data_IF_739838083471
#
_entry.id   IF_739838083471
#
_cell.length_a   1.000
_cell.length_b   1.000
_cell.length_c   1.000
_cell.angle_alpha   90.00
_cell.angle_beta   90.00
_cell.angle_gamma   90.00
#
_symmetry.space_group_name_H-M   'P 1'
#
loop_
_entity.id
_entity.type
_entity.pdbx_description
1 polymer ?
#
# COMPACT_ATOMS: atom_id res chain seq x y z
N UNK A 1 16.49 -13.58 -26.97
CA UNK A 1 16.28 -15.75 -26.94
C UNK A 1 15.79 -15.62 -26.03
N UNK A 2 14.98 -16.58 -25.66
CA UNK A 2 14.39 -17.38 -24.77
C UNK A 2 14.97 -18.35 -24.02
N UNK A 3 14.77 -17.63 -22.85
CA UNK A 3 16.18 -18.73 -21.49
C UNK A 3 15.20 -19.75 -20.86
N UNK A 4 15.01 -20.61 -20.53
CA UNK A 4 14.32 -21.54 -19.63
C UNK A 4 14.84 -22.00 -18.52
N UNK A 5 14.45 -22.20 -17.14
CA UNK A 5 15.18 -22.10 -16.21
C UNK A 5 14.44 -23.45 -15.24
N UNK A 6 14.24 -24.26 -14.68
CA UNK A 6 14.09 -24.83 -13.87
C UNK A 6 13.22 -24.03 -12.88
N UNK A 7 11.88 -24.58 -12.55
CA UNK A 7 11.13 -23.59 -11.32
C UNK A 7 11.70 -24.33 -9.87
N UNK A 8 12.04 -23.32 -8.99
CA UNK A 8 12.32 -24.12 -7.66
C UNK A 8 11.40 -24.81 -6.86
N UNK A 9 11.95 -25.68 -6.39
CA UNK A 9 10.98 -26.92 -5.54
C UNK A 9 10.02 -27.50 -7.07
N UNK A 10 10.28 -27.16 -8.17
CA UNK A 10 9.24 -28.05 -9.32
C UNK A 10 10.84 -28.43 -10.36
N UNK A 11 11.90 -28.59 -10.10
CA UNK A 11 12.89 -29.04 -10.71
C UNK A 11 12.78 -30.39 -11.93
N UNK A 12 12.81 -30.58 -12.76
CA UNK A 12 12.56 -31.49 -13.61
C UNK A 12 10.72 -31.69 -14.10
N UNK A 13 10.44 -30.89 -13.92
CA UNK A 13 8.44 -31.04 -13.87
C UNK A 13 8.20 -29.53 -14.84
N UNK A 14 8.46 -28.94 -14.44
CA UNK A 14 8.31 -27.40 -15.04
C UNK A 14 9.92 -26.22 -15.22
N UNK A 15 9.23 -25.67 -16.29
CA UNK A 15 10.18 -24.24 -16.44
C UNK A 15 9.50 -23.13 -16.87
N UNK A 16 9.88 -22.22 -16.47
CA UNK A 16 10.01 -20.55 -16.86
C UNK A 16 10.81 -20.17 -17.66
N UNK A 17 10.40 -19.30 -18.74
CA UNK A 17 11.22 -18.74 -19.19
C UNK A 17 11.64 -17.20 -18.49
N UNK A 18 12.51 -16.49 -19.35
CA UNK A 18 12.49 -14.45 -18.82
C UNK A 18 11.97 -13.94 -19.46
N UNK A 19 10.91 -14.57 -20.13
CA UNK A 19 10.04 -14.17 -20.83
C UNK A 19 8.19 -14.31 -20.01
N UNK A 20 8.40 -15.12 -19.50
CA UNK A 20 7.21 -15.58 -18.52
C UNK A 20 6.41 -17.26 -19.15
N UNK A 21 6.86 -17.72 -19.94
CA UNK A 21 6.28 -18.81 -20.36
C UNK A 21 6.80 -19.85 -19.72
N UNK A 22 5.81 -20.96 -19.03
CA UNK A 22 5.73 -21.83 -18.50
C UNK A 22 5.82 -23.62 -19.64
N UNK A 23 6.67 -23.98 -19.59
CA UNK A 23 6.50 -25.12 -19.84
C UNK A 23 6.61 -26.26 -18.74
N UNK A 24 5.95 -27.51 -18.82
CA UNK A 24 6.13 -28.90 -18.45
C UNK A 24 6.25 -29.64 -19.24
N UNK A 25 7.83 -30.43 -18.58
CA UNK A 25 8.68 -31.09 -19.26
C UNK A 25 7.87 -32.68 -19.41
N UNK A 26 8.61 -33.62 -20.29
CA UNK A 26 8.05 -34.67 -20.42
C UNK A 26 8.24 -35.78 -18.96
N UNK A 27 7.49 -35.93 -18.59
CA UNK A 27 6.75 -36.88 -17.39
C UNK A 27 6.31 -37.91 -17.44
N UNK A 28 6.41 -38.96 -17.03
CA UNK A 28 5.66 -40.38 -16.01
C UNK A 28 5.27 -40.61 -15.05
N UNK A 29 3.79 -40.77 -14.49
CA UNK A 29 3.60 -41.06 -13.40
C UNK A 29 2.64 -41.83 -13.18
N UNK A 30 2.49 -42.79 -12.08
CA UNK A 30 2.31 -43.67 -11.79
C UNK A 30 1.11 -43.50 -11.39
N UNK A 31 0.11 -43.69 -11.73
CA UNK A 31 -1.77 -43.27 -10.82
C UNK A 31 -1.71 -44.56 -9.68
N UNK A 32 -2.44 -43.68 -8.53
CA UNK A 32 -2.86 -44.56 -7.76
C UNK A 32 -3.12 -46.09 -7.73
N UNK A 33 -3.71 -46.29 -9.04
CA UNK A 33 -3.25 -48.13 -9.72
C UNK A 33 -2.51 -48.73 -10.38
N UNK A 34 -1.47 -48.14 -9.71
CA UNK A 34 -0.11 -48.78 -10.63
C UNK A 34 0.13 -48.80 -11.86
N UNK A 35 -0.93 -48.30 -12.88
CA UNK A 35 -0.85 -47.49 -14.06
C UNK A 35 0.04 -45.97 -14.40
N UNK A 36 1.56 -46.87 -15.28
CA UNK A 36 1.98 -45.68 -15.90
C UNK A 36 1.65 -44.98 -16.94
N UNK A 37 1.19 -43.77 -16.72
CA UNK A 37 0.58 -42.48 -18.04
C UNK A 37 1.85 -41.30 -18.33
N UNK A 38 1.88 -41.19 -19.51
CA UNK A 38 2.63 -40.12 -19.91
C UNK A 38 2.53 -39.25 -20.29
N UNK A 39 3.16 -37.88 -19.63
CA UNK A 39 2.59 -36.52 -19.63
C UNK A 39 3.79 -35.97 -20.62
N UNK A 40 3.47 -35.85 -22.58
CA UNK A 40 4.34 -34.88 -23.30
C UNK A 40 4.43 -33.47 -22.74
N UNK A 41 5.45 -33.08 -23.47
CA UNK A 41 6.12 -31.73 -22.23
C UNK A 41 5.38 -30.86 -23.32
N UNK A 42 4.86 -30.12 -22.58
CA UNK A 42 3.81 -28.78 -23.15
C UNK A 42 4.15 -27.36 -22.47
N UNK A 43 3.55 -26.55 -23.25
CA UNK A 43 3.67 -25.30 -23.20
C UNK A 43 2.60 -24.81 -22.24
N UNK A 44 2.63 -24.78 -21.19
CA UNK A 44 1.33 -23.92 -20.37
C UNK A 44 0.60 -22.50 -20.50
N UNK A 45 -0.70 -22.50 -20.67
CA UNK A 45 -1.72 -21.41 -20.59
C UNK A 45 -1.87 -21.06 -19.20
N UNK A 46 -1.02 -19.69 -19.37
CA UNK A 46 -1.81 -18.66 -17.81
C UNK A 46 -3.50 -18.59 -17.96
N UNK A 47 -3.66 -18.50 -16.61
CA UNK A 47 -4.84 -17.83 -16.28
C UNK A 47 -4.81 -16.80 -16.04
N UNK A 48 -5.45 -15.44 -16.89
CA UNK A 48 -5.48 -14.13 -16.85
C UNK A 48 -6.29 -13.88 -15.69
N UNK A 49 -6.18 -13.45 -14.92
CA UNK A 49 -7.46 -12.40 -13.61
C UNK A 49 -7.09 -11.01 -13.30
N UNK A 50 -8.51 -10.76 -12.78
CA UNK A 50 -8.15 -8.75 -12.31
C UNK A 50 -7.98 -9.12 -10.77
N UNK A 51 -7.28 -8.09 -10.76
CA UNK A 51 -6.80 -7.44 -9.33
C UNK A 51 -6.97 -6.11 -8.91
N UNK A 52 -7.48 -5.43 -8.23
CA UNK A 52 -7.34 -4.09 -8.47
C UNK A 52 -7.14 -3.33 -9.31
N UNK A 53 -8.45 -3.59 -10.52
CA UNK A 53 -8.48 -2.82 -11.89
C UNK A 53 -7.19 -3.34 -12.71
N UNK A 54 -6.31 -3.70 -11.88
CA UNK A 54 -4.32 -4.48 -13.19
C UNK A 54 -4.95 -6.19 -13.86
N UNK A 55 -4.93 -6.37 -14.71
CA UNK A 55 -4.81 -7.84 -14.62
C UNK A 55 -3.30 -8.72 -14.83
N UNK A 56 -3.35 -9.72 -14.08
CA UNK A 56 -2.28 -10.74 -13.74
C UNK A 56 -2.63 -11.77 -14.53
N UNK A 57 -1.71 -12.35 -14.52
CA UNK A 57 -1.41 -14.15 -15.33
C UNK A 57 -0.71 -14.90 -13.81
N UNK A 58 -1.40 -16.25 -13.98
CA UNK A 58 -1.43 -16.88 -12.65
C UNK A 58 -1.10 -18.28 -13.38
N UNK A 59 -0.26 -19.32 -12.91
CA UNK A 59 -0.45 -20.73 -13.42
C UNK A 59 -0.43 -21.50 -11.93
N UNK A 60 -1.47 -23.08 -12.08
CA UNK A 60 -1.53 -23.85 -11.49
C UNK A 60 -0.13 -25.07 -11.86
N UNK A 61 0.74 -25.08 -10.94
CA UNK A 61 1.27 -26.26 -10.74
C UNK A 61 1.25 -27.56 -10.03
N UNK A 62 1.53 -28.80 -10.34
CA UNK A 62 1.11 -29.93 -9.96
C UNK A 62 2.17 -31.05 -9.32
N UNK A 63 2.92 -30.90 -8.09
CA UNK A 63 3.52 -32.00 -7.51
C UNK A 63 3.06 -32.60 -6.46
N UNK A 64 3.27 -34.28 -6.86
CA UNK A 64 2.92 -35.11 -5.62
C UNK A 64 1.65 -35.32 -5.33
N UNK A 65 0.65 -34.85 -5.94
CA UNK A 65 -0.78 -34.95 -6.36
C UNK A 65 -1.35 -33.37 -5.46
N UNK A 66 -0.20 -32.55 -5.09
CA UNK A 66 -0.64 -30.99 -4.54
C UNK A 66 -0.67 -30.38 -6.00
N UNK A 67 -1.30 -29.20 -5.81
CA UNK A 67 -1.96 -28.04 -6.87
C UNK A 67 -1.26 -26.81 -5.86
N UNK A 68 -0.32 -25.98 -6.68
CA UNK A 68 0.07 -24.61 -5.98
C UNK A 68 -0.36 -23.60 -7.13
N UNK A 69 -1.06 -22.15 -6.49
CA UNK A 69 -1.08 -21.32 -7.78
C UNK A 69 -0.26 -20.46 -7.57
N UNK A 70 0.86 -19.84 -8.91
CA UNK A 70 1.57 -19.22 -8.88
C UNK A 70 1.44 -17.91 -9.59
N UNK A 71 1.94 -16.45 -9.54
CA UNK A 71 1.65 -15.47 -10.33
C UNK A 71 3.35 -15.36 -11.48
N UNK A 72 2.61 -15.55 -12.33
CA UNK A 72 3.90 -15.61 -13.63
C UNK A 72 4.93 -15.06 -13.19
N UNK A 73 4.86 -12.92 -13.01
CA UNK A 73 6.15 -12.09 -12.77
C UNK A 73 6.74 -12.50 -11.29
N UNK A 74 6.04 -13.35 -10.56
CA UNK A 74 6.72 -13.41 -9.56
C UNK A 74 7.73 -14.74 -9.59
N UNK A 75 6.92 -15.63 -10.63
CA UNK A 75 8.37 -16.94 -10.96
C UNK A 75 9.46 -16.25 -11.83
N UNK A 76 9.02 -15.34 -12.37
CA UNK A 76 9.93 -14.86 -13.41
C UNK A 76 11.55 -14.07 -12.59
N UNK A 77 10.73 -13.19 -11.34
CA UNK A 77 11.32 -12.23 -11.08
C UNK A 77 12.29 -13.55 -9.79
N UNK A 78 11.69 -14.51 -9.08
CA UNK A 78 12.77 -15.55 -8.17
C UNK A 78 13.74 -15.83 -9.31
N UNK A 79 13.58 -16.72 -10.83
CA UNK A 79 14.83 -16.98 -11.18
C UNK A 79 15.89 -15.92 -12.27
N UNK A 80 15.29 -15.13 -11.94
CA UNK A 80 15.70 -14.05 -13.31
C UNK A 80 16.25 -12.62 -12.88
N UNK A 81 15.85 -12.48 -11.71
CA UNK A 81 16.16 -10.68 -11.13
C UNK A 81 16.95 -11.44 -9.92
N UNK A 82 17.91 -11.36 -9.24
CA UNK A 82 18.83 -10.97 -8.08
C UNK A 82 17.65 -10.10 -7.17
N UNK A 83 17.69 -10.43 -6.31
CA UNK A 83 16.98 -9.74 -5.12
C UNK A 83 18.33 -9.93 -3.61
N UNK A 84 19.10 -9.10 -3.50
CA UNK A 84 20.49 -8.87 -2.87
C UNK A 84 19.60 -8.30 -1.59
N UNK A 85 19.04 -7.35 -1.40
CA UNK A 85 18.09 -6.71 -0.21
C UNK A 85 16.63 -7.40 0.19
N UNK A 86 16.62 -8.66 -0.28
CA UNK A 86 15.23 -9.39 -0.20
C UNK A 86 13.76 -8.41 0.21
N UNK A 87 13.29 -7.68 -0.77
CA UNK A 87 12.20 -7.19 -1.11
C UNK A 87 11.15 -8.05 -1.02
N UNK A 88 10.14 -7.77 -0.57
CA UNK A 88 8.60 -8.90 -0.92
C UNK A 88 7.84 -8.65 -1.82
N UNK A 89 8.10 -7.83 -2.82
CA UNK A 89 6.78 -7.42 -3.91
C UNK A 89 8.02 -7.30 -5.17
N UNK A 90 6.74 -7.37 -5.87
CA UNK A 90 7.91 -7.36 -7.73
C UNK A 90 6.69 -6.71 -8.29
N UNK A 91 7.34 -5.17 -9.06
CA UNK A 91 6.97 -3.93 -9.55
C UNK A 91 6.65 -4.55 -11.18
N UNK A 92 6.09 -4.23 -11.88
CA UNK A 92 5.97 -3.95 -13.56
C UNK A 92 6.57 -2.12 -13.66
N UNK A 93 7.46 -2.45 -14.41
CA UNK A 93 7.81 -0.86 -14.66
C UNK A 93 6.82 -0.28 -15.26
N UNK A 94 6.19 -1.09 -16.54
CA UNK A 94 5.10 -0.25 -17.68
C UNK A 94 3.97 -0.15 -17.00
N UNK A 95 3.65 -0.97 -15.74
CA UNK A 95 2.34 -0.77 -15.15
C UNK A 95 1.40 -2.24 -16.09
N UNK A 96 1.84 -2.53 -16.80
CA UNK A 96 1.68 -3.28 -17.46
C UNK A 96 1.64 -5.04 -16.74
N UNK A 97 0.79 -5.58 -15.94
CA UNK A 97 0.75 -6.89 -15.28
C UNK A 97 0.88 -7.78 -15.83
N UNK A 98 0.57 -8.18 -17.00
CA UNK A 98 0.31 -8.85 -18.23
C UNK A 98 1.85 -9.17 -19.03
N UNK A 99 2.56 -7.76 -19.09
CA UNK A 99 4.20 -7.62 -19.03
C UNK A 99 5.46 -8.58 -18.58
N UNK A 100 5.10 -9.79 -18.53
CA UNK A 100 6.26 -10.65 -17.63
C UNK A 100 8.05 -10.85 -17.76
N UNK A 101 8.02 -9.83 -18.89
CA UNK A 101 9.16 -10.16 -19.65
C UNK A 101 10.38 -9.50 -18.23
N UNK A 102 11.39 -10.23 -17.84
CA UNK A 102 12.49 -9.72 -16.68
C UNK A 102 13.19 -8.61 -16.73
N UNK A 103 13.22 -7.64 -17.58
CA UNK A 103 13.89 -6.36 -18.44
C UNK A 103 12.45 -5.62 -17.96
N UNK A 104 11.30 -5.87 -17.21
CA UNK A 104 10.12 -4.94 -16.57
C UNK A 104 9.84 -4.97 -15.48
N UNK A 105 10.29 -6.01 -15.24
CA UNK A 105 9.89 -6.50 -13.37
C UNK A 105 11.47 -6.12 -12.65
N UNK A 106 10.76 -5.25 -11.53
CA UNK A 106 12.06 -5.16 -10.74
C UNK A 106 11.00 -5.28 -9.33
N UNK A 107 12.44 -6.14 -8.07
CA UNK A 107 11.87 -6.14 -6.85
C UNK A 107 11.84 -4.61 -6.01
N UNK A 108 10.81 -4.85 -5.48
CA UNK A 108 10.62 -3.12 -4.43
C UNK A 108 10.19 -3.44 -3.28
N UNK A 109 9.93 -2.55 -2.43
CA UNK A 109 9.08 -2.59 -1.59
C UNK A 109 8.06 -1.87 -1.53
N UNK A 110 7.49 -2.11 -0.11
CA UNK A 110 5.88 -1.22 -0.64
C UNK A 110 5.79 0.13 -1.04
N UNK A 111 6.53 0.54 0.06
CA UNK A 111 6.91 2.28 -0.44
C UNK A 111 7.36 2.64 -1.79
N UNK A 112 8.50 1.81 -2.10
CA UNK A 112 8.94 2.18 -4.08
C UNK A 112 7.81 2.12 -4.45
N UNK A 113 6.81 1.08 -4.32
CA UNK A 113 5.45 0.22 -5.35
C UNK A 113 4.92 1.52 -5.32
N UNK A 114 4.20 1.83 -3.95
CA UNK A 114 3.73 2.86 -3.73
C UNK A 114 4.29 4.58 -4.03
N UNK A 115 5.38 5.02 -4.39
CA UNK A 115 6.17 6.47 -5.48
C UNK A 115 5.77 6.11 -6.69
N UNK A 116 6.21 4.73 -7.28
CA UNK A 116 5.94 4.61 -8.32
C UNK A 116 4.43 4.78 -9.53
N UNK A 117 3.65 4.14 -8.64
CA UNK A 117 1.97 3.99 -8.80
C UNK A 117 2.36 5.68 -8.48
N UNK A 118 2.34 6.55 -7.69
CA UNK A 118 1.90 8.22 -7.39
C UNK A 118 2.88 8.80 -8.76
N UNK A 119 4.19 8.70 -9.02
CA UNK A 119 4.57 9.29 -10.26
C UNK A 119 3.86 8.55 -11.63
N UNK A 120 3.07 8.36 -11.82
CA UNK A 120 2.48 7.70 -13.16
C UNK A 120 1.22 8.15 -12.85
N UNK A 121 0.64 9.22 -11.65
CA UNK A 121 -0.55 9.37 -11.48
C UNK A 121 -1.58 8.44 -11.09
N UNK A 122 -1.54 7.20 -10.77
CA UNK A 122 -2.12 6.49 -10.35
C UNK A 122 -2.81 6.48 -9.22
N UNK A 123 -2.68 6.99 -8.22
CA UNK A 123 -3.04 7.13 -6.82
C UNK A 123 -4.01 8.60 -7.36
N UNK A 124 -4.72 8.58 -7.66
CA UNK A 124 -5.63 9.47 -7.92
C UNK A 124 -6.47 9.49 -6.12
N UNK A 125 -6.05 9.80 -5.30
CA UNK A 125 -7.06 9.80 -4.32
C UNK A 125 -8.92 9.95 -4.65
N UNK A 126 -9.11 8.95 -4.45
CA UNK A 126 -10.19 8.86 -4.77
C UNK A 126 -10.43 10.15 -3.56
N UNK A 127 -11.34 11.30 -3.44
CA UNK A 127 -11.82 11.69 -2.56
C UNK A 127 -13.21 11.24 -2.41
N UNK A 128 -12.72 9.53 -1.69
CA UNK A 128 -14.00 9.15 -0.98
C UNK A 128 -14.25 9.92 0.68
N UNK A 129 -15.60 10.46 -0.06
CA UNK A 129 -16.07 11.22 1.21
C UNK A 129 -16.38 10.33 2.59
N UNK A 130 -15.47 9.54 2.80
CA UNK A 130 -15.37 8.68 3.94
C UNK A 130 -14.03 8.67 4.62
N UNK A 131 -14.44 9.67 5.85
CA UNK A 131 -13.04 10.07 6.36
C UNK A 131 -12.02 9.51 6.71
N UNK A 132 -10.76 9.71 5.64
CA UNK A 132 -9.43 9.37 6.12
C UNK A 132 -9.38 11.04 7.40
N UNK A 133 -9.16 10.80 8.74
CA UNK A 133 -8.95 11.50 9.44
C UNK A 133 -7.20 11.16 9.31
N UNK A 134 -6.27 11.74 8.03
CA UNK A 134 -5.25 11.74 7.89
C UNK A 134 -4.87 12.93 8.78
N UNK A 135 -4.61 12.31 10.36
CA UNK A 135 -4.04 13.01 11.07
C UNK A 135 -2.99 13.89 10.87
N UNK A 136 -2.88 15.20 10.66
CA UNK A 136 -1.59 15.82 10.09
C UNK A 136 -0.56 15.50 10.99
N UNK A 137 0.03 14.45 10.26
CA UNK A 137 1.76 13.94 10.72
C UNK A 137 2.85 14.72 10.19
N UNK A 138 3.58 15.07 10.75
CA UNK A 138 4.93 14.97 10.78
C UNK A 138 5.34 16.42 10.15
N UNK A 139 6.27 16.90 9.41
CA UNK A 139 6.36 17.98 8.84
C UNK A 139 5.79 19.19 9.21
N UNK A 140 4.50 18.71 8.24
CA UNK A 140 3.80 19.87 7.62
C UNK A 140 2.67 20.19 8.91
N UNK A 141 2.31 18.92 9.52
CA UNK A 141 1.86 19.49 10.65
C UNK A 141 2.27 20.38 11.77
N UNK A 142 3.86 20.36 11.59
CA UNK A 142 4.53 21.40 13.07
C UNK A 142 4.51 22.81 12.44
N UNK A 143 4.59 22.51 10.67
CA UNK A 143 4.91 24.26 9.94
C UNK A 143 3.37 24.60 9.95
N UNK A 144 2.02 23.74 9.99
CA UNK A 144 0.49 24.48 10.04
C UNK A 144 0.10 24.75 12.02
N UNK A 145 1.09 24.16 12.73
CA UNK A 145 0.82 24.82 14.23
C UNK A 145 2.13 25.69 14.62
N UNK A 146 2.75 25.82 13.74
CA UNK A 146 3.93 27.40 13.72
C UNK A 146 2.63 28.51 12.52
N UNK A 147 2.23 28.69 12.25
CA UNK A 147 1.45 29.21 11.35
C UNK A 147 0.56 30.01 12.51
N UNK A 148 0.04 28.89 13.59
CA UNK A 148 -1.01 29.64 14.38
C UNK A 148 -0.87 30.21 15.72
N UNK A 149 0.42 29.21 16.03
CA UNK A 149 1.17 30.05 17.43
C UNK A 149 0.92 31.31 16.97
N UNK A 150 0.70 31.97 17.95
CA UNK A 150 0.61 33.90 18.45
C UNK A 150 -0.44 33.93 17.67
N UNK A 151 -1.76 33.84 17.13
CA UNK A 151 -2.40 34.14 16.47
C UNK A 151 -4.17 33.82 16.82
N UNK A 152 -5.22 34.11 16.82
CA UNK A 152 -6.60 34.14 17.89
C UNK A 152 -7.51 33.57 16.68
N UNK A 153 -7.75 32.34 17.06
CA UNK A 153 -8.64 31.31 16.16
C UNK A 153 -10.05 31.29 16.92
N UNK A 154 -10.75 32.41 16.77
CA UNK A 154 -12.53 32.42 17.63
C UNK A 154 -12.28 33.26 18.77
N UNK A 155 -12.40 32.75 19.69
CA UNK A 155 -12.35 33.16 21.00
C UNK A 155 -10.89 32.34 21.50
N UNK A 156 -10.15 31.65 21.01
CA UNK A 156 -9.03 30.99 21.14
C UNK A 156 -7.80 31.71 20.64
N UNK A 157 -7.11 32.56 21.94
CA UNK A 157 -5.50 32.55 22.00
C UNK A 157 -4.65 31.60 21.73
N UNK A 158 -3.76 31.43 20.53
CA UNK A 158 -2.83 30.18 20.19
C UNK A 158 -1.42 30.48 21.40
N UNK A 159 -1.21 30.13 22.41
CA UNK A 159 0.08 30.15 22.70
C UNK A 159 1.03 29.60 22.16
N UNK A 160 1.09 28.28 22.75
CA UNK A 160 2.55 27.10 21.81
C UNK A 160 1.84 25.92 21.95
N UNK A 161 3.07 25.40 21.34
CA UNK A 161 2.90 23.89 21.19
C UNK A 161 2.60 23.03 22.32
N UNK A 162 1.73 21.97 23.01
CA UNK A 162 2.01 21.23 24.03
C UNK A 162 2.35 20.48 23.76
N UNK A 163 2.29 19.09 22.43
CA UNK A 163 3.11 18.18 22.35
C UNK A 163 2.15 17.50 21.83
N UNK A 164 2.37 15.95 21.75
CA UNK A 164 1.49 14.47 21.46
C UNK A 164 0.83 14.14 22.46
N UNK A 165 -1.01 14.16 22.09
CA UNK A 165 -1.44 12.93 23.49
C UNK A 165 -2.33 11.72 22.95
N UNK A 166 -2.42 10.64 23.72
CA UNK A 166 -3.29 9.50 23.42
C UNK A 166 -2.48 8.64 22.32
N UNK A 167 -3.23 7.43 22.42
CA UNK A 167 -3.14 6.51 21.51
C UNK A 167 -2.70 6.79 20.31
N UNK A 168 -3.22 7.60 19.53
CA UNK A 168 -3.07 8.26 18.20
C UNK A 168 -2.34 9.12 18.23
N UNK A 169 -1.66 9.73 19.00
CA UNK A 169 -0.47 11.16 19.17
C UNK A 169 -0.92 12.10 18.50
N UNK A 170 -1.89 12.67 19.01
CA UNK A 170 -2.61 13.33 18.20
C UNK A 170 -1.83 15.43 18.69
N UNK A 171 -1.60 16.07 18.21
CA UNK A 171 -0.90 17.29 18.85
C UNK A 171 -2.06 18.45 19.22
N UNK A 172 -1.67 18.88 20.10
CA UNK A 172 -2.64 19.78 21.27
C UNK A 172 -1.27 21.03 21.35
N UNK A 173 -2.01 21.81 21.26
CA UNK A 173 -1.42 23.80 21.60
C UNK A 173 -2.35 24.34 23.00
N UNK A 174 -1.51 24.55 23.45
CA UNK A 174 -2.43 24.96 25.08
C UNK A 174 -2.67 26.66 23.88
N UNK A 175 -4.01 27.17 24.31
CA UNK A 175 -4.71 28.26 24.28
C UNK A 175 -5.56 29.17 25.34
N UNK A 176 -5.34 30.39 25.38
CA UNK A 176 -6.27 31.30 25.94
C UNK A 176 -7.20 31.64 25.88
N UNK A 177 -8.39 31.48 26.11
CA UNK A 177 -10.11 32.09 25.99
C UNK A 177 -9.76 33.46 26.59
N UNK A 178 -9.95 34.57 25.02
CA UNK A 178 -9.71 35.90 24.84
C UNK A 178 -11.23 36.61 26.02
N UNK A 179 -12.06 35.75 25.84
CA UNK A 179 -13.54 36.26 27.08
C UNK A 179 -13.23 35.78 27.97
N UNK A 180 -12.40 35.05 28.85
CA UNK A 180 -12.05 35.15 30.40
C UNK A 180 -10.68 34.43 30.92
N UNK A 181 -10.11 34.68 29.67
CA UNK A 181 -8.48 34.05 30.21
C UNK A 181 -8.09 32.95 30.93
N UNK A 182 -8.90 32.21 30.50
CA UNK A 182 -8.88 30.66 30.76
C UNK A 182 -7.80 30.21 29.79
N UNK A 183 -6.76 29.61 30.65
CA UNK A 183 -6.09 28.26 29.20
C UNK A 183 -6.25 27.26 29.17
N UNK A 184 -6.66 26.44 28.00
CA UNK A 184 -6.57 25.10 27.81
C UNK A 184 -5.91 24.33 26.93
N UNK A 185 -5.82 23.12 27.06
CA UNK A 185 -4.77 22.48 25.71
C UNK A 185 -6.13 22.28 24.67
N UNK A 186 -5.68 22.36 23.27
CA UNK A 186 -6.63 21.98 22.58
C UNK A 186 -6.09 20.87 21.92
N UNK A 187 -6.91 19.73 21.02
CA UNK A 187 -6.42 19.82 20.06
C UNK A 187 -6.15 20.30 18.80
N UNK A 188 -5.25 20.62 17.94
CA UNK A 188 -5.09 20.88 16.88
C UNK A 188 -6.24 20.59 15.67
N UNK A 189 -6.23 19.80 15.45
CA UNK A 189 -7.54 19.31 14.37
C UNK A 189 -8.63 19.92 14.79
N UNK A 190 -9.18 19.85 16.11
CA UNK A 190 -10.87 20.49 16.60
C UNK A 190 -10.57 21.76 16.53
N UNK A 191 -9.36 22.86 16.71
CA UNK A 191 -9.18 23.61 16.47
C UNK A 191 -9.51 24.77 14.64
N UNK A 192 -8.51 23.68 14.23
CA UNK A 192 -8.50 24.33 12.40
C UNK A 192 -9.71 23.83 11.67
N UNK A 193 -10.49 22.78 12.48
CA UNK A 193 -12.10 22.26 11.79
C UNK A 193 -13.05 23.14 12.60
N UNK A 194 -12.71 24.20 13.29
CA UNK A 194 -13.91 24.65 14.26
C UNK A 194 -15.12 24.00 14.83
N UNK A 195 -14.34 23.18 15.39
CA UNK A 195 -14.89 22.13 16.47
C UNK A 195 -14.66 22.69 17.96
N UNK A 196 -14.43 23.76 18.26
CA UNK A 196 -14.34 24.18 19.29
C UNK A 196 -13.49 25.78 19.11
N UNK A 197 -14.82 26.32 19.09
CA UNK A 197 -14.85 28.15 19.41
C UNK A 197 -14.12 28.96 20.52
N UNK A 198 -13.84 28.60 21.67
CA UNK A 198 -13.97 28.99 22.93
C UNK A 198 -13.88 27.85 23.92
N UNK A 199 -14.03 28.30 25.32
CA UNK A 199 -14.24 28.00 26.36
C UNK A 199 -16.12 27.83 26.69
N UNK A 200 -15.98 26.49 27.11
CA UNK A 200 -17.67 26.24 27.21
C UNK A 200 -18.36 27.43 27.73
N UNK A 201 -18.02 28.08 28.99
CA UNK A 201 -18.58 29.77 28.94
C UNK A 201 -18.68 30.86 28.51
N UNK A 202 -17.73 30.79 27.38
CA UNK A 202 -17.71 31.99 27.00
C UNK A 202 -18.35 31.55 25.46
N UNK A 203 -18.95 30.42 25.02
CA UNK A 203 -19.19 30.43 23.67
C UNK A 203 -21.16 30.59 24.33
N UNK A 204 -21.38 29.90 25.30
CA UNK A 204 -22.44 29.87 26.00
C UNK A 204 -23.22 31.18 25.85
N UNK A 205 -22.21 31.86 26.72
CA UNK A 205 -22.63 33.86 26.81
C UNK A 205 -23.26 34.42 25.54
N UNK A 206 -22.09 33.43 24.56
CA UNK A 206 -22.59 34.67 22.93
C UNK A 206 -23.16 33.90 22.64
N UNK A 207 -23.74 32.26 22.42
CA UNK A 207 -24.65 32.15 21.77
C UNK A 207 -26.43 32.84 22.45
N UNK A 208 -26.16 32.62 24.08
CA UNK A 208 -27.23 33.51 24.50
C UNK A 208 -27.30 35.50 24.18
N UNK A 209 -26.05 35.77 23.85
CA UNK A 209 -26.36 37.28 22.88
C UNK A 209 -26.96 37.55 21.93
N UNK A 210 -27.01 35.87 20.99
CA UNK A 210 -27.93 36.24 19.48
C UNK A 210 -28.94 35.91 18.78
N UNK A 211 -29.93 36.03 20.47
CA UNK A 211 -30.99 35.98 20.59
C UNK A 211 -31.70 37.13 21.11
#
# INVERSE_FOLDING_TARGET
MEIFKDIKDYEGLYQISNSGTIKALNRVITNKNGKMQSYPAKVLKPEIFDMDSSKYARVTLSKEHKTSRFLVHRLVAQHFIPNTLDKPFVNHRDNNGLNNHYLNLEWCTHSENMLHAQKQGRLFRSQSKGGCNSGITGEKALARIDAIIGTSIHLWYVNALFGKKGINQKYYVTCTCTGCNTTKEVEVSSLLNNKTKGCALCVRKLNKMKI
#
